data_IF_666445565073
#
_entry.id   IF_666445565073
#
_cell.length_a   1.000
_cell.length_b   1.000
_cell.length_c   1.000
_cell.angle_alpha   90.00
_cell.angle_beta   90.00
_cell.angle_gamma   90.00
#
_symmetry.space_group_name_H-M   'P 1'
#
loop_
_entity.id
_entity.type
_entity.pdbx_description
1 polymer ?
#
# COMPACT_ATOMS: atom_id res chain seq x y z
N UNK A 1 -16.63 7.66 3.22
CA UNK A 1 -16.31 6.55 2.02
C UNK A 1 -14.86 5.63 2.00
N UNK A 2 -15.62 4.16 1.84
CA UNK A 2 -14.08 3.36 1.93
C UNK A 2 -13.32 3.47 0.89
N UNK A 3 -11.60 3.41 0.63
CA UNK A 3 -11.23 2.99 -0.42
C UNK A 3 -10.64 2.28 -0.23
N UNK A 4 -10.42 0.82 -1.24
CA UNK A 4 -9.16 -0.22 -1.08
C UNK A 4 -8.44 -0.14 -1.99
N UNK A 5 -7.47 -0.66 -1.57
CA UNK A 5 -6.31 -0.67 -2.43
C UNK A 5 -5.49 -2.02 -2.43
N UNK A 6 -5.26 -2.85 -3.00
CA UNK A 6 -3.98 -3.76 -3.54
C UNK A 6 -3.27 -3.53 -2.54
N UNK A 7 -2.66 -4.84 -1.86
CA UNK A 7 -1.33 -4.71 -1.04
C UNK A 7 -0.41 -5.52 -1.56
N UNK A 8 0.58 -6.00 -1.81
CA UNK A 8 1.71 -6.84 -2.50
C UNK A 8 2.38 -7.30 -1.27
N UNK A 9 2.80 -8.08 -0.65
CA UNK A 9 3.40 -8.43 0.32
C UNK A 9 4.78 -9.17 -0.75
N UNK A 10 6.08 -8.83 -0.35
CA UNK A 10 7.31 -9.86 -0.83
C UNK A 10 8.01 -9.81 0.48
N UNK A 11 8.95 -11.11 0.13
CA UNK A 11 9.82 -11.57 0.97
C UNK A 11 11.47 -10.36 1.12
N UNK A 12 11.36 -10.07 2.39
CA UNK A 12 12.39 -8.47 2.22
C UNK A 12 13.99 -9.56 3.06
N UNK A 13 14.49 -8.85 3.27
CA UNK A 13 16.31 -9.25 3.94
C UNK A 13 16.03 -9.50 5.53
N UNK A 14 16.81 -10.51 6.10
CA UNK A 14 16.39 -10.76 7.47
C UNK A 14 15.33 -11.07 8.25
N UNK A 15 14.83 -12.08 7.08
CA UNK A 15 13.05 -12.41 7.17
C UNK A 15 12.18 -11.74 7.84
N UNK A 16 12.10 -10.65 7.08
CA UNK A 16 11.42 -8.98 7.41
C UNK A 16 10.64 -9.71 6.08
N UNK A 17 9.18 -9.41 6.09
CA UNK A 17 8.17 -8.71 4.91
C UNK A 17 8.19 -7.29 4.64
N UNK A 18 7.94 -7.61 3.41
CA UNK A 18 7.96 -5.94 2.87
C UNK A 18 6.58 -5.88 2.00
N UNK A 19 6.21 -4.71 2.11
CA UNK A 19 4.50 -4.55 2.02
C UNK A 19 4.92 -3.29 0.97
N UNK A 20 4.21 -3.17 0.00
CA UNK A 20 3.78 -1.87 -0.88
C UNK A 20 2.22 -1.83 -1.73
N UNK A 21 2.18 -0.97 -1.97
CA UNK A 21 0.87 -0.67 -2.80
C UNK A 21 1.33 0.12 -4.02
N UNK A 22 1.26 -0.99 -5.09
CA UNK A 22 1.28 -0.35 -6.47
C UNK A 22 0.86 0.59 -6.79
N UNK A 23 -0.44 1.30 -6.14
CA UNK A 23 -1.56 1.89 -6.89
C UNK A 23 -0.94 3.84 -6.35
N UNK A 24 -0.37 3.27 -5.08
CA UNK A 24 0.39 4.36 -4.74
C UNK A 24 2.02 4.45 -4.61
N UNK A 25 2.53 5.50 -5.40
CA UNK A 25 3.63 5.88 -5.46
C UNK A 25 4.76 6.31 -4.13
N UNK A 26 5.74 5.54 -4.11
CA UNK A 26 6.23 5.49 -2.39
C UNK A 26 5.44 4.58 -1.31
N UNK A 27 4.77 4.15 -1.39
CA UNK A 27 4.02 3.70 -0.28
C UNK A 27 4.57 2.08 0.23
N UNK A 28 5.56 2.11 0.78
CA UNK A 28 6.12 1.12 1.46
C UNK A 28 6.14 0.82 3.01
N UNK A 29 6.31 -0.34 3.32
CA UNK A 29 6.34 -0.89 4.68
C UNK A 29 7.19 -2.34 4.96
N UNK A 30 7.42 -2.49 6.17
CA UNK A 30 7.83 -3.77 6.52
C UNK A 30 7.62 -4.64 7.71
N UNK A 31 7.46 -5.44 8.26
CA UNK A 31 7.17 -6.46 9.38
C UNK A 31 7.69 -7.50 9.27
N UNK A 32 7.98 -8.06 10.20
CA UNK A 32 8.73 -9.19 10.72
C UNK A 32 7.34 -10.08 10.75
N UNK A 33 6.43 -10.28 10.53
CA UNK A 33 5.26 -10.95 10.43
C UNK A 33 4.59 -10.57 9.05
N UNK A 34 3.59 -11.30 8.20
CA UNK A 34 2.31 -10.70 7.92
C UNK A 34 1.98 -9.78 8.04
N UNK A 35 1.50 -9.62 9.53
CA UNK A 35 0.14 -9.03 10.02
C UNK A 35 0.48 -7.64 10.33
N UNK A 36 1.72 -7.92 10.86
CA UNK A 36 2.66 -6.75 11.20
C UNK A 36 3.00 -5.68 10.10
N UNK A 37 3.50 -6.65 8.35
CA UNK A 37 3.62 -5.71 7.53
C UNK A 37 2.05 -5.21 6.91
N UNK A 38 0.90 -5.70 7.38
CA UNK A 38 -0.09 -5.34 6.92
C UNK A 38 -1.02 -4.26 7.81
N UNK A 39 -0.25 -3.88 9.05
CA UNK A 39 -0.93 -3.23 10.02
C UNK A 39 -0.04 -1.76 9.44
N UNK A 40 1.35 -2.11 9.38
CA UNK A 40 2.50 -1.19 8.94
C UNK A 40 1.99 -0.28 7.66
N UNK A 41 1.58 -1.08 6.79
CA UNK A 41 1.28 -0.74 5.60
C UNK A 41 0.18 0.17 5.40
N UNK A 42 -0.75 -0.18 6.13
CA UNK A 42 -2.26 0.59 6.44
C UNK A 42 -1.88 2.14 6.96
N UNK A 43 -1.21 1.60 7.62
CA UNK A 43 -0.53 3.25 8.43
C UNK A 43 0.06 3.85 7.48
N UNK A 44 0.95 3.69 7.04
CA UNK A 44 1.74 4.34 5.65
C UNK A 44 0.67 4.88 4.87
N UNK A 45 -0.06 4.04 4.70
CA UNK A 45 -0.97 4.52 3.31
C UNK A 45 -1.87 5.34 3.50
N UNK A 46 -2.75 5.17 5.08
CA UNK A 46 -3.20 6.34 5.95
C UNK A 46 -2.46 8.01 5.40
N UNK A 47 -1.35 8.05 6.32
CA UNK A 47 -0.89 9.35 6.29
C UNK A 47 -0.29 9.94 4.96
N UNK A 48 0.02 9.11 4.14
CA UNK A 48 0.23 9.74 2.46
C UNK A 48 -1.36 10.09 1.56
N UNK A 49 -2.23 9.24 1.70
CA UNK A 49 -3.42 9.97 1.44
C UNK A 49 -4.27 11.09 1.89
N UNK A 50 -3.94 11.07 3.73
CA UNK A 50 -3.76 12.36 3.97
C UNK A 50 -3.22 13.57 3.54
N UNK A 51 -2.00 13.31 3.73
CA UNK A 51 -1.13 14.13 2.78
C UNK A 51 -1.41 14.65 1.18
N UNK A 52 -2.04 13.47 0.37
CA UNK A 52 -2.20 14.38 -0.71
C UNK A 52 -3.74 14.83 -0.77
N UNK A 53 -4.58 14.61 0.26
CA UNK A 53 -5.90 15.41 0.38
C UNK A 53 -5.46 16.83 0.28
N UNK A 54 -4.60 17.27 1.74
CA UNK A 54 -4.53 18.50 2.06
C UNK A 54 -3.40 19.21 1.23
N UNK A 55 -2.76 18.95 0.14
CA UNK A 55 -1.88 18.98 -0.81
C UNK A 55 -2.69 19.19 -2.28
N UNK A 56 -4.46 19.07 -2.39
CA UNK A 56 -4.63 18.93 -3.18
C UNK A 56 -4.55 17.91 -4.33
N UNK A 57 -3.59 16.99 -4.02
CA UNK A 57 -3.16 15.98 -5.04
C UNK A 57 -4.50 14.97 -5.47
N UNK A 58 -4.80 14.68 -6.71
CA UNK A 58 -5.62 13.45 -7.27
C UNK A 58 -5.62 12.33 -6.27
N UNK A 59 -6.23 11.38 -5.46
CA UNK A 59 -6.23 10.46 -4.92
C UNK A 59 -5.73 9.05 -6.36
N UNK A 60 -4.83 8.26 -5.99
CA UNK A 60 -5.35 7.69 -7.38
C UNK A 60 -6.18 6.06 -7.04
N UNK A 61 -6.95 5.67 -8.19
CA UNK A 61 -7.82 4.91 -8.00
C UNK A 61 -7.15 3.69 -8.64
N UNK A 62 -7.07 2.46 -7.96
CA UNK A 62 -6.63 0.87 -7.95
C UNK A 62 -8.31 0.26 -9.17
N UNK A 63 -8.09 0.22 -10.03
CA UNK A 63 -8.82 -0.49 -10.97
C UNK A 63 -8.41 -1.69 -11.64
N UNK A 64 -8.94 -2.57 -11.25
CA UNK A 64 -9.11 -4.25 -11.98
C UNK A 64 -9.06 -4.19 -13.02
N UNK A 65 -8.21 -5.11 -14.24
CA UNK A 65 -8.54 -5.15 -15.66
C UNK A 65 -8.46 -5.95 -15.67
N UNK A 66 -9.23 -7.08 -16.16
CA UNK A 66 -9.79 -8.82 -16.67
C UNK A 66 -8.48 -8.93 -18.07
N UNK A 67 -7.68 -9.98 -17.88
CA UNK A 67 -6.85 -10.15 -19.29
C UNK A 67 -6.94 -11.62 -19.56
N UNK A 68 -6.95 -11.68 -20.73
CA UNK A 68 -6.73 -13.25 -20.83
C UNK A 68 -5.69 -13.86 -21.08
N UNK A 69 -5.23 -14.76 -20.70
CA UNK A 69 -3.53 -15.32 -20.95
C UNK A 69 -4.01 -16.87 -21.18
#
# INVERSE_FOLDING_TARGET
MTLKYRVVLEPGKDGYIVAHVPAVKGCWSQGKTREEALANIKEALELILEDMRKSGDPIPEETEVEVNA
#
